data_IF_124251350923
#
_entry.id   IF_124251350923
#
_cell.length_a   1.000
_cell.length_b   1.000
_cell.length_c   1.000
_cell.angle_alpha   90.00
_cell.angle_beta   90.00
_cell.angle_gamma   90.00
#
_symmetry.space_group_name_H-M   'P 1'
#
loop_
_entity.id
_entity.type
_entity.pdbx_description
1 polymer ?
#
# COMPACT_ATOMS: atom_id res chain seq x y z
N UNK A 1 3.75 -12.13 -5.50
CA UNK A 1 3.43 -11.22 -4.41
C UNK A 1 3.74 -11.07 -3.58
N UNK A 2 4.76 -10.58 -2.93
CA UNK A 2 5.20 -9.90 -1.65
C UNK A 2 5.66 -8.93 -0.84
N UNK A 3 4.87 -8.98 0.14
CA UNK A 3 4.43 -8.23 1.19
C UNK A 3 6.16 -7.48 1.62
N UNK A 4 6.03 -6.25 2.54
CA UNK A 4 4.63 -4.72 2.08
C UNK A 4 4.54 -4.79 0.56
N UNK A 5 2.69 -3.56 0.29
CA UNK A 5 3.04 -3.45 -0.83
C UNK A 5 2.60 -2.18 -1.08
N UNK A 6 3.41 -1.29 -2.00
CA UNK A 6 3.05 0.47 -1.85
C UNK A 6 1.96 0.57 -2.53
N UNK A 7 1.00 1.69 -2.72
CA UNK A 7 0.12 2.41 -2.92
C UNK A 7 1.16 3.16 -4.32
N UNK A 8 1.12 2.99 -5.53
CA UNK A 8 1.97 3.85 -6.72
C UNK A 8 1.07 4.73 -7.22
N UNK A 9 -0.72 4.35 -6.96
CA UNK A 9 -1.38 5.37 -7.75
C UNK A 9 -2.06 6.60 -7.15
N UNK A 10 -1.70 6.94 -5.66
CA UNK A 10 -1.68 8.20 -5.11
C UNK A 10 -0.88 9.50 -5.35
N UNK A 11 -2.00 10.40 -6.45
CA UNK A 11 -1.31 11.84 -6.62
C UNK A 11 -0.57 12.57 -5.50
N UNK A 12 -0.99 12.65 -4.51
CA UNK A 12 -0.25 13.56 -3.49
C UNK A 12 -0.61 12.36 -1.86
N UNK A 13 0.94 12.56 -1.62
CA UNK A 13 1.44 12.30 -0.07
C UNK A 13 0.61 12.96 1.01
N UNK A 14 -0.06 13.28 1.54
CA UNK A 14 -0.20 13.85 3.31
C UNK A 14 0.55 13.33 4.21
N UNK A 15 1.01 14.02 5.16
CA UNK A 15 2.05 13.87 6.40
C UNK A 15 1.12 12.81 7.34
N UNK A 16 -0.31 12.92 7.15
CA UNK A 16 -1.12 11.92 8.26
C UNK A 16 -1.06 10.76 7.79
N UNK A 17 -1.19 10.52 6.73
CA UNK A 17 -1.62 8.86 6.06
C UNK A 17 -0.95 8.02 5.48
N UNK A 18 0.51 8.21 5.63
CA UNK A 18 1.65 7.76 4.91
C UNK A 18 2.11 6.04 5.28
N UNK A 19 1.06 5.99 6.23
CA UNK A 19 0.91 4.54 6.36
C UNK A 19 -0.14 3.49 6.08
N UNK A 20 -0.88 4.40 5.25
CA UNK A 20 -2.17 4.04 4.51
C UNK A 20 -1.77 3.60 3.09
N UNK A 21 -0.60 4.11 2.74
CA UNK A 21 0.07 3.90 1.64
C UNK A 21 0.46 2.63 1.65
N UNK A 22 0.77 1.99 2.53
CA UNK A 22 1.53 0.63 2.63
C UNK A 22 0.66 -0.17 3.00
N UNK A 23 0.45 -1.54 2.37
CA UNK A 23 -0.29 -2.70 2.71
C UNK A 23 1.05 -3.86 3.60
N UNK A 24 0.90 -4.13 4.64
CA UNK A 24 1.82 -4.99 5.65
C UNK A 24 1.13 -6.88 4.88
N UNK A 25 -0.38 -6.75 4.68
CA UNK A 25 -0.98 -8.13 4.33
C UNK A 25 -1.93 -7.74 3.13
N UNK A 26 -2.67 -9.03 2.78
CA UNK A 26 -3.26 -9.35 2.11
C UNK A 26 -4.89 -8.14 2.40
N UNK A 27 -4.89 -7.45 4.02
CA UNK A 27 -6.42 -7.33 4.06
C UNK A 27 -6.72 -6.44 4.93
N UNK A 28 -7.75 -6.10 4.50
CA UNK A 28 -8.47 -4.70 5.10
C UNK A 28 -9.48 -4.37 5.90
N UNK A 29 -9.08 -3.82 7.07
CA UNK A 29 -10.12 -4.26 8.52
C UNK A 29 -11.24 -3.29 8.42
N UNK A 30 -11.97 -3.57 7.31
CA UNK A 30 -13.26 -2.77 7.26
C UNK A 30 -13.59 -3.60 5.75
N UNK A 31 -15.09 -3.62 6.21
CA UNK A 31 -15.93 -4.04 5.00
C UNK A 31 -16.52 -3.13 4.38
N UNK A 32 -16.31 -2.19 4.65
CA UNK A 32 -17.43 -0.81 3.74
C UNK A 32 -16.84 -0.65 2.62
N UNK A 33 -18.23 -1.05 1.60
CA UNK A 33 -17.67 -0.85 -0.12
C UNK A 33 -16.61 0.57 -0.23
N UNK A 34 -17.69 1.48 0.21
CA UNK A 34 -17.14 2.97 0.02
C UNK A 34 -15.78 3.30 0.25
N UNK A 35 -14.87 2.29 1.58
CA UNK A 35 -13.61 2.80 1.56
C UNK A 35 -12.65 1.56 0.80
N UNK A 36 -12.98 0.81 0.58
CA UNK A 36 -12.92 -0.22 -0.62
C UNK A 36 -12.38 1.14 -2.18
N UNK A 37 -13.68 1.35 -2.73
CA UNK A 37 -13.78 2.35 -3.84
C UNK A 37 -13.10 2.67 -3.94
N UNK A 38 -12.71 3.67 -2.69
CA UNK A 38 -11.79 4.89 -2.64
C UNK A 38 -10.26 4.79 -2.86
N UNK A 39 -10.15 3.40 -1.84
CA UNK A 39 -8.95 4.13 -1.26
C UNK A 39 -7.73 2.14 -2.36
N UNK A 40 -8.78 1.75 -2.36
CA UNK A 40 -7.94 0.62 -3.02
C UNK A 40 -8.71 -0.14 -4.63
N UNK A 41 -9.87 0.02 -4.89
CA UNK A 41 -9.83 -0.16 -6.25
C UNK A 41 -9.52 0.58 -7.34
N UNK A 42 -9.26 -0.81 -8.56
CA UNK A 42 -8.18 0.26 -9.52
C UNK A 42 -6.99 0.61 -9.24
N UNK A 43 -6.81 0.75 -7.99
CA UNK A 43 -5.27 1.32 -7.54
C UNK A 43 -4.15 0.12 -8.02
N UNK A 44 -3.01 0.41 -8.00
CA UNK A 44 -2.15 0.35 -8.41
C UNK A 44 -0.97 -0.20 -7.16
N UNK A 45 -0.32 -0.94 -7.13
CA UNK A 45 0.71 -1.62 -6.17
C UNK A 45 1.74 -2.35 -6.13
N UNK A 46 3.42 -1.72 -5.66
CA UNK A 46 4.47 -2.05 -6.12
C UNK A 46 4.60 -3.43 -4.71
N UNK A 47 4.86 -4.39 -5.21
CA UNK A 47 5.57 -5.82 -4.09
C UNK A 47 7.08 -5.59 -3.87
N UNK A 48 7.77 -5.91 -2.92
CA UNK A 48 9.00 -5.79 -2.51
C UNK A 48 9.76 -6.26 -3.29
N UNK A 49 9.47 -7.51 -4.46
CA UNK A 49 10.34 -7.80 -5.56
C UNK A 49 10.19 -6.41 -6.90
N UNK A 50 9.49 -5.29 -7.07
CA UNK A 50 9.28 -4.67 -7.75
C UNK A 50 7.88 -4.98 -9.23
N UNK A 51 7.43 -5.68 -8.76
CA UNK A 51 5.94 -6.20 -9.41
C UNK A 51 5.01 -5.16 -9.19
N UNK A 52 4.13 -5.14 -10.06
CA UNK A 52 3.40 -4.68 -9.62
C UNK A 52 1.70 -5.25 -10.34
N UNK A 53 1.04 -4.69 -9.20
CA UNK A 53 -0.36 -5.16 -9.11
C UNK A 53 -1.58 -4.34 -9.11
N UNK A 54 -2.82 -4.87 -9.67
CA UNK A 54 -3.89 -3.90 -9.38
C UNK A 54 -4.98 -4.74 -8.34
N UNK A 55 -5.33 -3.56 -7.11
CA UNK A 55 -6.65 -4.09 -6.18
C UNK A 55 -7.81 -4.34 -7.39
N UNK A 56 -8.54 -5.06 -7.56
CA UNK A 56 -9.52 -5.67 -7.99
C UNK A 56 -11.02 -5.89 -7.54
N UNK A 57 -10.79 -6.34 -6.49
CA UNK A 57 -12.02 -6.52 -5.84
C UNK A 57 -11.79 -6.74 -3.78
N UNK A 58 -12.23 -6.47 -3.48
CA UNK A 58 -12.44 -7.59 -1.92
C UNK A 58 -13.15 -9.10 -1.62
N UNK A 59 -12.74 -10.07 -1.32
CA UNK A 59 -13.06 -11.57 -0.81
C UNK A 59 -14.56 -10.61 -0.59
N UNK A 60 -15.35 -11.86 -0.95
CA UNK A 60 -17.00 -12.01 -0.59
C UNK A 60 -17.15 -12.63 1.18
N UNK A 61 -17.92 -12.18 1.94
CA UNK A 61 -17.97 -12.53 3.43
C UNK A 61 -19.41 -13.73 3.55
N UNK A 62 -18.43 -15.06 3.37
CA UNK A 62 -19.55 -15.82 3.28
C UNK A 62 -19.78 -16.47 4.25
N UNK A 63 -19.13 -16.39 5.90
CA UNK A 63 -19.41 -16.75 7.07
C UNK A 63 -20.43 -15.58 8.05
N UNK A 64 -21.60 -16.84 7.89
CA UNK A 64 -22.79 -15.93 9.07
C UNK A 64 -22.05 -15.63 10.41
N UNK A 65 -21.34 -16.51 10.75
CA UNK A 65 -20.98 -16.25 12.62
C UNK A 65 -20.35 -15.02 12.87
N UNK A 66 -19.71 -14.58 11.70
CA UNK A 66 -18.88 -13.15 12.32
C UNK A 66 -19.87 -11.78 12.02
N UNK A 67 -21.38 -12.04 12.11
CA UNK A 67 -22.40 -11.21 12.24
C UNK A 67 -22.74 -11.85 14.12
N UNK A 68 -22.31 -12.14 14.69
CA UNK A 68 -22.49 -13.08 16.17
C UNK A 68 -20.99 -12.27 16.81
N UNK A 69 -20.11 -12.40 16.06
CA UNK A 69 -18.75 -11.88 16.68
C UNK A 69 -18.74 -10.47 16.69
N UNK A 70 -19.65 -10.01 15.76
CA UNK A 70 -19.22 -8.27 15.46
C UNK A 70 -18.34 -7.26 16.44
N UNK A 71 -18.21 -7.60 17.98
CA UNK A 71 -17.83 -6.76 19.03
C UNK A 71 -15.83 -7.45 19.06
N UNK A 72 -15.78 -8.77 18.16
CA UNK A 72 -14.20 -8.68 18.45
C UNK A 72 -13.68 -7.71 17.29
N UNK A 73 -12.47 -7.33 17.39
CA UNK A 73 -11.43 -6.76 16.32
C UNK A 73 -10.82 -7.63 15.42
N UNK A 74 -10.67 -7.16 14.34
CA UNK A 74 -10.37 -7.60 12.91
C UNK A 74 -10.96 -9.23 12.55
N UNK A 75 -12.10 -9.26 13.06
CA UNK A 75 -13.77 -10.14 12.52
C UNK A 75 -14.00 -9.91 11.28
N UNK A 76 -14.17 -8.38 11.02
CA UNK A 76 -14.66 -7.81 9.56
C UNK A 76 -13.47 -7.19 8.77
N UNK A 77 -12.39 -7.94 8.89
CA UNK A 77 -11.26 -7.85 7.79
C UNK A 77 -11.72 -8.68 6.61
N UNK A 78 -10.92 -7.98 5.58
CA UNK A 78 -11.64 -8.61 4.43
C UNK A 78 -10.27 -8.44 2.92
N UNK A 79 -10.16 -9.91 2.47
CA UNK A 79 -8.90 -9.63 1.92
C UNK A 79 -9.04 -8.96 0.21
N UNK A 80 -7.98 -8.16 0.23
CA UNK A 80 -8.16 -7.77 -1.29
C UNK A 80 -7.55 -8.72 -2.38
N UNK A 81 -8.10 -9.00 -3.09
CA UNK A 81 -7.51 -9.81 -4.09
C UNK A 81 -7.00 -8.77 -5.46
N UNK A 82 -5.14 -8.95 -5.45
CA UNK A 82 -4.85 -8.29 -6.36
C UNK A 82 -4.68 -9.27 -8.07
N UNK A 83 -5.25 -8.48 -8.61
CA UNK A 83 -4.32 -8.80 -10.18
C UNK A 83 -2.96 -8.30 -10.52
N UNK A 84 -1.84 -9.46 -10.93
CA UNK A 84 -0.89 -9.33 -11.58
C UNK A 84 -1.14 -8.31 -12.80
N UNK A 85 -0.28 -7.33 -12.88
CA UNK A 85 -0.68 -6.13 -13.95
C UNK A 85 0.16 -7.05 -15.66
N UNK A 86 1.43 -7.61 -14.71
CA UNK A 86 2.54 -7.85 -15.96
C UNK A 86 3.27 -7.12 -15.93
N UNK A 87 3.54 -5.84 -15.06
CA UNK A 87 4.26 -4.93 -15.46
C UNK A 87 4.91 -4.58 -14.35
N UNK A 88 6.17 -4.37 -14.16
CA UNK A 88 7.59 -3.81 -13.41
C UNK A 88 8.28 -2.70 -13.01
N UNK A 89 8.57 -2.10 -12.06
CA UNK A 89 9.49 -1.04 -12.19
C UNK A 89 10.79 -1.70 -11.48
N UNK A 90 12.02 -1.02 -12.11
CA UNK A 90 13.49 -1.28 -11.36
C UNK A 90 13.36 -0.27 -9.95
N UNK A 91 14.66 -0.72 -9.28
CA UNK A 91 14.60 0.03 -8.25
C UNK A 91 14.80 1.87 -8.43
N UNK A 92 15.88 1.99 -9.51
CA UNK A 92 15.64 3.30 -9.93
C UNK A 92 14.54 4.04 -10.25
N UNK A 93 13.24 3.89 -10.85
CA UNK A 93 12.04 4.14 -10.87
C UNK A 93 11.20 4.35 -9.57
N UNK A 94 11.02 3.27 -8.97
CA UNK A 94 10.89 3.70 -7.49
C UNK A 94 11.35 4.21 -6.86
N UNK A 95 12.66 4.84 -6.63
CA UNK A 95 13.63 5.54 -6.17
C UNK A 95 13.00 7.21 -6.32
N UNK A 96 12.67 6.95 -7.75
CA UNK A 96 12.54 8.29 -8.19
C UNK A 96 11.48 8.41 -8.14
N UNK A 97 10.31 7.65 -8.19
CA UNK A 97 8.72 8.12 -7.65
C UNK A 97 9.02 8.61 -6.07
N UNK A 98 9.79 7.48 -5.35
CA UNK A 98 9.41 8.00 -3.94
C UNK A 98 9.80 9.38 -3.34
N UNK A 99 11.22 9.72 -4.45
CA UNK A 99 11.95 10.97 -3.74
C UNK A 99 10.67 11.95 -4.10
N UNK A 100 10.62 11.54 -5.27
CA UNK A 100 9.29 12.72 -5.89
C UNK A 100 7.82 13.33 -5.05
N UNK A 101 7.58 12.13 -4.44
CA UNK A 101 6.61 12.14 -3.50
C UNK A 101 6.75 12.89 -1.66
N UNK A 102 7.83 12.23 -1.41
CA UNK A 102 7.94 12.85 -0.15
C UNK A 102 8.90 14.13 -0.58
N UNK A 103 9.26 15.05 -1.77
CA UNK A 103 9.07 16.26 -2.12
C UNK A 103 7.98 17.38 -1.91
N UNK A 104 6.88 16.77 -2.16
CA UNK A 104 5.96 17.18 -1.77
C UNK A 104 5.24 17.38 -0.47
N UNK A 105 6.06 17.04 0.03
CA UNK A 105 5.45 17.07 1.55
C UNK A 105 6.35 17.90 2.36
N UNK A 106 5.48 18.71 3.52
CA UNK A 106 6.49 19.60 4.47
C UNK A 106 8.27 19.36 4.62
N UNK A 107 8.52 20.52 4.27
CA UNK A 107 10.40 20.12 4.44
C UNK A 107 10.66 20.34 5.87
N UNK A 108 10.88 18.83 6.83
CA UNK A 108 11.22 18.99 7.57
C UNK A 108 12.86 18.31 8.31
N UNK A 109 13.33 17.53 9.34
CA UNK A 109 14.27 17.07 9.70
C UNK A 109 13.45 15.38 8.98
N UNK A 110 12.35 15.09 9.51
CA UNK A 110 12.07 13.83 9.32
C UNK A 110 11.66 13.52 7.38
N UNK A 111 11.14 14.18 7.01
CA UNK A 111 11.40 14.38 5.07
C UNK A 111 12.80 14.51 4.43
N UNK A 112 13.75 15.02 5.03
CA UNK A 112 15.15 14.85 4.95
C UNK A 112 16.09 13.48 5.00
N UNK A 113 15.60 13.00 6.58
CA UNK A 113 16.33 11.50 6.89
C UNK A 113 15.43 10.62 6.16
N UNK A 114 14.54 10.64 5.50
CA UNK A 114 14.04 9.92 4.60
C UNK A 114 14.26 10.24 2.98
N UNK A 115 14.22 10.69 2.55
CA UNK A 115 15.26 11.13 1.62
C UNK A 115 16.89 10.36 1.39
N UNK A 116 17.01 10.61 2.41
CA UNK A 116 18.36 10.52 2.73
C UNK A 116 18.75 8.38 2.33
N UNK A 117 18.02 8.08 3.39
CA UNK A 117 17.37 6.18 3.26
C UNK A 117 17.19 5.96 1.64
N UNK A 118 16.04 6.74 1.47
CA UNK A 118 15.84 6.46 -0.07
C UNK A 118 17.14 6.51 -1.29
N UNK A 119 17.63 7.02 -0.82
CA UNK A 119 19.62 7.35 -1.50
C UNK A 119 19.95 5.92 -1.64
N UNK A 120 19.69 5.37 -0.23
CA UNK A 120 21.36 4.77 0.01
C UNK A 120 20.42 2.79 -0.40
N UNK A 121 18.97 3.24 -0.12
CA UNK A 121 18.69 1.80 -0.08
C UNK A 121 18.86 0.87 -1.57
N UNK A 122 19.43 -0.09 -1.20
CA UNK A 122 19.48 -1.14 -2.20
C UNK A 122 19.24 -2.11 -2.93
N UNK A 123 17.40 -2.26 -2.85
CA UNK A 123 16.50 -2.76 -3.15
C UNK A 123 15.09 -2.18 -3.00
N UNK A 124 13.88 -3.52 -3.69
CA UNK A 124 12.67 -2.48 -3.16
C UNK A 124 12.23 -2.69 -2.28
N UNK A 125 12.47 -3.75 -1.63
CA UNK A 125 12.04 -3.83 0.08
C UNK A 125 12.59 -3.11 1.15
N UNK A 126 13.91 -2.53 0.96
CA UNK A 126 14.62 -1.04 1.58
C UNK A 126 14.10 0.06 1.40
N UNK A 127 13.49 0.33 -0.11
CA UNK A 127 12.65 1.44 -0.24
C UNK A 127 11.53 1.29 0.00
N UNK A 128 10.95 0.11 0.40
CA UNK A 128 9.12 0.47 0.84
C UNK A 128 8.91 0.48 2.24
N UNK A 129 9.93 -0.28 3.13
CA UNK A 129 9.98 -0.36 4.47
C UNK A 129 11.47 -0.21 5.43
N UNK A 130 12.16 -0.08 4.61
CA UNK A 130 13.43 -0.21 5.10
C UNK A 130 14.14 1.13 5.88
#
# INVERSE_FOLDING_TARGET
MTFPLLNISTKKWNSEDLTDYILFDEFIYTDKEAIFNELYRNKLFIDCNGRIYKALKKAELTEKWRNWLRFIPNIWKREVIFGPTGDSWTIEELRNFLLERVSELKADKHTYEWKDQLKRAKNHSELIYG
#
